data_IF_666430888957
#
_entry.id   IF_666430888957
#
_cell.length_a   1.000
_cell.length_b   1.000
_cell.length_c   1.000
_cell.angle_alpha   90.00
_cell.angle_beta   90.00
_cell.angle_gamma   90.00
#
_symmetry.space_group_name_H-M   'P 1'
#
loop_
_entity.id
_entity.type
_entity.pdbx_description
1 polymer ?
#
# COMPACT_ATOMS: atom_id res chain seq x y z
N UNK A 1 42.29 41.60 65.12
CA UNK A 1 41.42 42.40 63.70
C UNK A 1 41.65 41.06 62.62
N UNK A 2 40.03 41.43 62.40
CA UNK A 2 39.12 40.05 61.73
C UNK A 2 39.78 39.63 60.02
N UNK A 3 39.49 38.59 60.07
CA UNK A 3 39.90 37.63 58.92
C UNK A 3 38.25 37.71 58.36
N UNK A 4 38.06 38.14 57.03
CA UNK A 4 36.50 37.79 56.52
C UNK A 4 36.65 37.14 55.46
N UNK A 5 36.44 35.00 55.96
CA UNK A 5 36.43 33.90 54.93
C UNK A 5 35.39 34.39 54.10
N UNK A 6 35.49 34.77 53.11
CA UNK A 6 34.66 34.53 51.65
C UNK A 6 34.23 32.64 51.33
N UNK A 7 33.26 32.47 51.92
CA UNK A 7 32.68 31.24 51.20
C UNK A 7 32.07 31.24 49.70
N UNK A 8 32.56 30.53 48.48
CA UNK A 8 32.13 30.49 47.47
C UNK A 8 31.37 29.42 47.34
N UNK A 9 29.80 29.75 47.01
CA UNK A 9 29.13 28.50 46.73
C UNK A 9 29.19 28.37 45.50
N UNK A 10 29.54 26.82 45.29
CA UNK A 10 29.38 26.50 43.65
C UNK A 10 28.16 25.96 43.83
N UNK A 11 27.38 26.67 42.69
CA UNK A 11 25.96 25.66 42.59
C UNK A 11 26.37 25.19 40.63
N UNK A 12 26.43 23.92 41.34
CA UNK A 12 26.42 22.76 40.27
C UNK A 12 24.97 22.91 39.41
N UNK A 13 24.98 23.52 38.26
CA UNK A 13 23.36 23.29 37.67
C UNK A 13 23.72 21.88 36.84
N UNK A 14 23.12 20.62 37.70
CA UNK A 14 22.77 19.61 36.73
C UNK A 14 21.95 20.17 35.72
N UNK A 15 22.47 19.98 34.29
CA UNK A 15 21.03 20.07 33.10
C UNK A 15 21.12 18.45 33.12
N UNK A 16 20.03 18.10 33.40
CA UNK A 16 19.55 16.66 32.78
C UNK A 16 18.97 16.76 31.25
N UNK A 17 19.72 16.53 30.63
CA UNK A 17 19.95 16.03 28.93
C UNK A 17 18.97 15.07 28.82
N UNK A 18 17.41 15.29 29.24
CA UNK A 18 16.04 14.41 28.15
C UNK A 18 16.78 14.15 26.78
N UNK A 19 17.00 13.02 26.57
CA UNK A 19 17.55 12.67 25.35
C UNK A 19 16.21 12.21 25.09
N UNK A 20 15.22 12.93 24.59
CA UNK A 20 14.10 12.29 24.01
C UNK A 20 14.30 11.06 23.28
N UNK A 21 14.92 9.59 24.05
CA UNK A 21 14.33 8.55 22.50
C UNK A 21 13.35 8.47 21.94
N UNK A 22 13.49 9.68 20.99
CA UNK A 22 12.21 8.79 19.80
C UNK A 22 11.85 7.47 19.78
N UNK A 23 11.30 6.51 20.40
CA UNK A 23 11.29 4.95 20.49
C UNK A 23 10.22 5.43 18.86
N UNK A 24 11.56 4.50 18.06
CA UNK A 24 10.58 4.54 16.66
C UNK A 24 9.04 3.52 16.72
N UNK A 25 8.05 4.02 16.91
CA UNK A 25 6.93 3.09 16.72
C UNK A 25 6.89 2.02 15.59
N UNK A 26 6.80 0.90 16.30
CA UNK A 26 6.72 -0.33 15.42
C UNK A 26 5.60 -0.15 14.61
N UNK A 27 5.66 -0.42 13.62
CA UNK A 27 4.18 -0.56 12.49
C UNK A 27 3.19 -1.85 12.84
N UNK A 28 2.27 -1.30 13.32
CA UNK A 28 1.44 -2.02 14.04
C UNK A 28 0.38 -2.78 12.24
N UNK A 29 -0.09 -3.60 12.47
CA UNK A 29 -1.23 -4.14 11.88
C UNK A 29 -2.52 -3.42 11.76
N UNK A 30 -3.08 -2.96 10.97
CA UNK A 30 -4.32 -2.22 10.53
C UNK A 30 -5.22 -2.94 10.49
N UNK A 31 -6.63 -3.50 11.14
CA UNK A 31 -7.81 -3.86 11.11
C UNK A 31 -8.72 -2.91 10.48
N UNK A 32 -8.90 -3.47 9.29
CA UNK A 32 -10.14 -3.11 8.31
C UNK A 32 -11.61 -3.14 8.55
N UNK A 33 -12.57 -1.86 8.75
CA UNK A 33 -14.14 -1.88 9.03
C UNK A 33 -14.70 -2.60 7.58
N UNK A 34 -15.55 -3.21 7.90
CA UNK A 34 -16.60 -4.25 7.10
C UNK A 34 -16.35 -3.51 5.34
N UNK A 35 -15.96 -4.22 4.29
CA UNK A 35 -15.80 -3.94 2.92
C UNK A 35 -17.79 -3.42 2.54
N UNK A 36 -17.99 -2.27 2.18
CA UNK A 36 -19.74 -1.54 1.59
C UNK A 36 -19.65 -2.57 0.10
N UNK A 37 -20.24 -3.58 0.48
CA UNK A 37 -20.19 -4.24 -0.97
C UNK A 37 -21.80 -4.03 -2.05
N UNK A 38 -22.19 -2.92 -1.17
CA UNK A 38 -23.53 -2.16 -2.07
C UNK A 38 -23.47 -1.29 -2.39
N UNK A 39 -23.38 -0.39 -3.96
CA UNK A 39 -23.52 0.81 -3.73
C UNK A 39 -22.19 1.15 -5.21
N UNK A 40 -22.03 2.27 -5.09
CA UNK A 40 -20.99 2.92 -6.01
C UNK A 40 -21.72 3.17 -7.50
N UNK A 41 -20.99 3.86 -8.84
CA UNK A 41 -21.81 3.63 -9.87
C UNK A 41 -22.08 2.44 -10.39
N UNK A 42 -23.11 2.62 -11.57
CA UNK A 42 -23.62 1.51 -12.15
C UNK A 42 -21.92 0.86 -13.32
N UNK A 43 -21.90 -0.08 -13.21
CA UNK A 43 -20.80 -0.31 -14.08
C UNK A 43 -20.15 -0.21 -15.18
N UNK A 44 -21.33 0.16 -16.58
CA UNK A 44 -21.07 0.79 -17.65
C UNK A 44 -20.96 2.23 -17.18
N UNK A 45 -20.85 3.11 -16.35
CA UNK A 45 -20.98 4.23 -15.91
C UNK A 45 -19.15 4.57 -15.45
N UNK A 46 -18.87 3.36 -14.77
CA UNK A 46 -17.46 3.37 -14.42
C UNK A 46 -16.48 3.11 -15.22
N UNK A 47 -17.16 2.19 -16.11
CA UNK A 47 -16.25 1.74 -17.35
C UNK A 47 -15.77 2.91 -17.95
N UNK A 48 -17.50 4.06 -18.05
CA UNK A 48 -17.36 4.74 -19.48
C UNK A 48 -15.94 6.33 -18.75
N UNK A 49 -16.06 6.53 -17.38
CA UNK A 49 -15.16 7.44 -16.26
C UNK A 49 -13.73 6.36 -16.46
N UNK A 50 -14.05 5.31 -16.39
CA UNK A 50 -12.32 4.61 -16.31
C UNK A 50 -11.07 5.72 -17.07
N UNK A 51 -10.04 6.03 -16.42
CA UNK A 51 -9.02 6.70 -16.70
C UNK A 51 -7.74 6.42 -16.07
N UNK A 52 -6.24 6.46 -16.59
CA UNK A 52 -5.39 6.98 -15.77
C UNK A 52 -5.48 8.68 -15.89
N UNK A 53 -5.18 8.72 -14.30
CA UNK A 53 -5.12 9.92 -13.59
C UNK A 53 -3.43 10.13 -12.89
N UNK A 54 -2.92 11.17 -13.54
CA UNK A 54 -1.24 11.29 -13.09
C UNK A 54 -0.95 12.52 -12.28
N UNK A 55 -1.98 13.36 -11.60
CA UNK A 55 -2.08 14.22 -10.54
C UNK A 55 -2.80 14.01 -9.76
N UNK A 56 -2.29 13.93 -8.36
CA UNK A 56 -2.50 12.86 -6.93
C UNK A 56 -2.69 14.73 -6.40
N UNK A 57 -3.98 14.58 -5.21
CA UNK A 57 -3.96 15.34 -3.67
C UNK A 57 -3.27 14.33 -3.28
N UNK A 58 -2.31 15.30 -1.77
CA UNK A 58 -2.17 14.21 -0.74
C UNK A 58 -2.52 13.87 0.46
N UNK A 59 -3.92 14.24 0.13
CA UNK A 59 -5.38 13.96 1.04
C UNK A 59 -5.14 12.49 1.43
N UNK A 60 -5.60 12.19 2.58
CA UNK A 60 -5.12 10.52 3.03
C UNK A 60 -6.62 9.92 2.88
N UNK A 61 -6.39 8.62 2.13
CA UNK A 61 -7.66 8.17 2.15
C UNK A 61 -8.67 7.64 3.43
N UNK A 62 -10.02 7.96 3.69
CA UNK A 62 -10.65 7.30 4.64
C UNK A 62 -10.39 5.59 4.73
N UNK A 63 -10.16 5.28 6.00
CA UNK A 63 -10.46 3.87 6.20
C UNK A 63 -11.18 3.18 5.38
N UNK A 64 -12.56 3.42 5.61
CA UNK A 64 -13.21 2.84 4.94
C UNK A 64 -13.19 2.59 3.03
N UNK A 65 -12.96 3.71 3.18
CA UNK A 65 -12.21 3.44 1.48
C UNK A 65 -11.19 2.86 0.94
N UNK A 66 -10.47 2.93 1.54
CA UNK A 66 -9.05 1.90 1.64
C UNK A 66 -9.74 0.39 2.07
N UNK A 67 -10.63 -0.09 2.98
CA UNK A 67 -11.49 -1.22 2.96
C UNK A 67 -11.84 -1.56 1.51
N UNK A 68 -12.98 -0.81 1.15
CA UNK A 68 -13.31 -1.19 0.07
C UNK A 68 -12.79 -0.99 -0.86
N UNK A 69 -11.47 -0.30 -1.35
CA UNK A 69 -10.29 -0.31 -2.42
C UNK A 69 -10.34 -1.95 -2.02
N UNK A 70 -9.51 -2.24 -1.21
CA UNK A 70 -8.72 -3.86 -0.71
C UNK A 70 -9.58 -4.47 -0.91
N UNK A 71 -10.81 -4.71 -0.66
CA UNK A 71 -11.81 -5.44 -0.91
C UNK A 71 -11.86 -5.92 -2.67
N UNK A 72 -12.16 -4.62 -3.65
CA UNK A 72 -12.40 -4.82 -4.56
C UNK A 72 -11.60 -5.29 -5.04
N UNK A 73 -9.85 -4.59 -5.21
CA UNK A 73 -8.94 -5.23 -5.78
C UNK A 73 -8.88 -6.79 -5.65
N UNK A 74 -8.86 -7.80 -4.25
CA UNK A 74 -8.73 -9.10 -4.24
C UNK A 74 -9.39 -9.09 -3.34
N UNK A 75 -10.50 -9.03 -2.67
CA UNK A 75 -11.51 -9.39 -1.21
C UNK A 75 -12.22 -10.81 -1.56
N UNK A 76 -12.42 -11.84 -0.98
CA UNK A 76 -12.71 -12.37 -0.55
C UNK A 76 -14.45 -12.05 -0.69
N UNK A 77 -15.04 -12.73 -1.45
CA UNK A 77 -16.85 -12.89 -2.58
C UNK A 77 -17.32 -13.93 -2.40
N UNK A 78 -16.65 -15.11 -2.40
CA UNK A 78 -17.16 -15.97 -2.33
C UNK A 78 -16.44 -17.02 -0.74
N UNK A 79 -17.11 -16.74 0.76
CA UNK A 79 -16.44 -16.94 1.55
C UNK A 79 -16.72 -18.68 1.67
N UNK A 80 -17.42 -19.48 1.25
CA UNK A 80 -17.57 -20.76 1.28
C UNK A 80 -16.39 -21.45 0.88
N UNK A 81 -16.26 -20.86 -0.26
CA UNK A 81 -14.68 -21.31 -1.29
C UNK A 81 -13.26 -20.79 -0.97
N UNK A 82 -13.51 -19.09 -0.56
CA UNK A 82 -12.13 -18.46 -0.41
C UNK A 82 -11.81 -17.64 -1.73
N UNK A 83 -12.55 -17.89 -2.72
CA UNK A 83 -12.73 -17.09 -3.77
C UNK A 83 -12.61 -15.87 -3.58
N UNK A 84 -12.08 -15.36 -4.50
CA UNK A 84 -11.82 -13.50 -4.87
C UNK A 84 -12.62 -12.88 -5.81
N UNK A 85 -12.64 -11.36 -5.54
CA UNK A 85 -13.26 -10.24 -7.06
C UNK A 85 -12.71 -10.64 -7.38
N UNK A 86 -11.42 -10.89 -8.34
CA UNK A 86 -10.27 -11.08 -9.01
C UNK A 86 -10.32 -12.27 -9.49
N UNK A 87 -10.47 -12.64 -10.45
CA UNK A 87 -10.20 -14.05 -10.73
C UNK A 87 -8.55 -14.82 -10.92
N UNK A 88 -8.39 -15.90 -10.66
CA UNK A 88 -7.03 -16.22 -10.48
C UNK A 88 -6.91 -17.60 -11.53
N UNK A 89 -5.89 -17.85 -12.26
CA UNK A 89 -5.72 -18.90 -13.09
C UNK A 89 -5.51 -20.25 -11.88
N UNK A 90 -6.42 -21.28 -12.19
CA UNK A 90 -5.98 -22.78 -11.27
C UNK A 90 -6.62 -22.09 -9.98
N UNK A 91 -7.07 -21.30 -9.52
CA UNK A 91 -7.59 -20.46 -8.52
C UNK A 91 -5.99 -20.45 -7.57
N UNK A 92 -4.98 -20.39 -7.98
CA UNK A 92 -3.83 -20.26 -7.05
C UNK A 92 -3.48 -19.16 -6.33
N UNK A 93 -4.01 -17.96 -6.79
CA UNK A 93 -4.03 -16.48 -5.73
C UNK A 93 -2.58 -16.32 -5.14
N UNK A 94 -2.10 -15.98 -6.18
CA UNK A 94 -0.54 -16.08 -6.22
C UNK A 94 -0.33 -14.69 -5.76
N UNK A 95 -0.78 -13.60 -6.25
CA UNK A 95 -1.22 -12.26 -6.43
C UNK A 95 -1.20 -11.77 -5.13
N UNK A 96 -0.75 -10.80 -4.23
CA UNK A 96 -0.35 -10.12 -3.14
C UNK A 96 -0.85 -9.36 -3.44
N UNK A 97 -1.23 -8.01 -2.79
CA UNK A 97 -1.25 -7.01 -2.61
C UNK A 97 -0.93 -6.25 -1.46
N UNK A 98 0.32 -5.30 -2.16
CA UNK A 98 0.72 -4.72 -0.72
C UNK A 98 -0.05 -3.03 -0.92
N UNK A 99 -0.02 -2.43 0.15
CA UNK A 99 -0.44 -1.16 0.42
C UNK A 99 0.78 -0.22 0.87
N UNK A 100 1.54 0.59 0.16
CA UNK A 100 2.60 1.33 0.66
C UNK A 100 1.67 2.63 0.99
N UNK A 101 1.88 3.45 2.14
CA UNK A 101 1.05 4.53 2.41
C UNK A 101 2.59 5.24 2.98
N UNK A 102 2.52 6.39 3.54
CA UNK A 102 3.18 7.06 4.02
C UNK A 102 4.14 6.55 5.95
N UNK A 103 2.81 5.85 6.25
CA UNK A 103 3.29 5.50 7.49
C UNK A 103 4.62 3.88 7.04
N UNK A 104 4.01 3.19 6.55
CA UNK A 104 4.81 2.02 5.92
C UNK A 104 4.65 1.32 4.57
N UNK A 105 4.48 -0.24 4.45
CA UNK A 105 4.48 -1.09 3.70
C UNK A 105 3.46 -2.05 4.22
N UNK A 106 2.55 -2.19 4.17
CA UNK A 106 1.13 -3.51 4.74
C UNK A 106 0.99 -4.50 3.35
N UNK A 107 1.30 -5.99 3.91
CA UNK A 107 -0.10 -6.67 3.26
C UNK A 107 -0.85 -7.04 3.40
N UNK A 108 -1.97 -7.17 2.37
CA UNK A 108 -3.45 -7.04 2.37
C UNK A 108 -3.25 -8.79 2.66
N UNK A 109 -4.17 -8.79 3.52
CA UNK A 109 -4.78 -10.43 4.58
C UNK A 109 -6.68 -9.94 4.33
N UNK A 110 -6.71 -11.00 3.01
CA UNK A 110 -8.38 -10.74 2.93
C UNK A 110 -9.40 -11.99 3.38
N UNK A 111 -8.71 -12.57 4.11
CA UNK A 111 -9.04 -13.53 4.98
C UNK A 111 -9.85 -12.70 6.31
N UNK A 112 -9.01 -11.72 7.04
CA UNK A 112 -9.14 -11.14 8.04
C UNK A 112 -9.83 -9.89 7.37
N UNK A 113 -9.98 -9.46 6.41
CA UNK A 113 -9.71 -8.05 6.12
C UNK A 113 -8.69 -6.94 6.94
N UNK A 114 -7.21 -7.33 7.06
CA UNK A 114 -6.32 -6.98 7.73
C UNK A 114 -5.38 -5.75 6.78
N UNK A 115 -4.63 -5.14 7.19
CA UNK A 115 -3.27 -4.78 6.63
C UNK A 115 -2.37 -5.63 7.26
N UNK A 116 -1.88 -6.39 7.03
CA UNK A 116 -0.12 -6.86 8.46
C UNK A 116 0.92 -6.13 7.69
N UNK A 117 1.82 -5.70 8.92
CA UNK A 117 2.44 -4.52 8.95
C UNK A 117 3.85 -5.61 8.23
N UNK A 118 4.54 -4.57 7.36
CA UNK A 118 5.48 -5.65 6.71
C UNK A 118 6.73 -4.65 7.36
N UNK A 119 7.11 -3.12 6.56
CA UNK A 119 8.41 -2.66 6.54
C UNK A 119 7.59 -1.21 7.26
N UNK A 120 8.69 -0.50 8.40
CA UNK A 120 8.19 0.85 8.97
C UNK A 120 8.94 1.68 7.83
N UNK A 121 8.26 3.11 7.90
CA UNK A 121 8.72 4.41 6.75
C UNK A 121 8.37 3.92 5.64
N UNK A 122 8.41 5.64 4.97
CA UNK A 122 7.71 5.84 3.82
C UNK A 122 8.82 5.41 2.56
N UNK A 123 7.68 4.62 1.98
CA UNK A 123 8.27 3.10 0.65
C UNK A 123 8.03 4.14 -0.13
N UNK A 124 6.84 5.12 -0.24
CA UNK A 124 6.50 5.58 -1.47
C UNK A 124 7.15 5.23 -2.50
N UNK A 125 7.88 6.48 -2.59
CA UNK A 125 9.03 7.25 -3.88
C UNK A 125 9.57 5.91 -4.35
N UNK A 126 9.40 4.58 -3.78
CA UNK A 126 10.19 3.43 -4.35
C UNK A 126 9.49 2.88 -5.12
N UNK A 127 8.91 3.24 -4.88
CA UNK A 127 7.10 2.70 -6.20
C UNK A 127 7.35 2.87 -7.37
N UNK A 128 8.36 4.26 -7.65
CA UNK A 128 8.26 4.04 -9.35
C UNK A 128 9.18 5.83 -9.21
N UNK A 129 9.11 5.50 -10.67
CA UNK A 129 10.22 7.21 -10.46
C UNK A 129 9.08 8.59 -11.23
N UNK A 130 8.14 8.55 -10.71
CA UNK A 130 7.24 9.67 -11.21
C UNK A 130 7.01 10.22 -9.68
N UNK A 131 7.24 11.96 -10.07
CA UNK A 131 6.72 12.52 -9.13
C UNK A 131 5.56 12.68 -8.39
N UNK A 132 4.84 11.98 -8.58
CA UNK A 132 3.20 11.35 -7.95
C UNK A 132 3.59 10.40 -7.06
N UNK A 133 4.19 9.77 -7.38
CA UNK A 133 3.78 8.56 -6.22
C UNK A 133 4.80 8.98 -4.69
N UNK A 134 5.16 9.59 -4.66
CA UNK A 134 5.51 10.31 -3.14
C UNK A 134 4.54 10.98 -2.79
N UNK A 135 3.67 11.82 -3.65
CA UNK A 135 2.64 13.09 -3.30
C UNK A 135 1.27 12.11 -2.90
N UNK A 136 1.01 11.13 -3.57
CA UNK A 136 -0.23 10.16 -3.71
C UNK A 136 -0.19 9.72 -2.44
N UNK A 137 -1.58 9.67 -1.53
CA UNK A 137 -1.61 8.36 0.24
C UNK A 137 -1.11 7.56 -0.45
N UNK A 138 -1.31 6.44 -1.61
CA UNK A 138 -1.09 5.55 -1.82
C UNK A 138 -0.59 4.98 -2.86
N UNK A 139 0.26 3.75 -2.78
CA UNK A 139 0.60 3.11 -3.46
C UNK A 139 0.27 1.43 -3.51
N UNK A 140 -0.43 0.84 -4.57
CA UNK A 140 -0.28 -0.65 -4.55
C UNK A 140 0.79 -1.12 -5.49
N UNK A 141 1.17 -2.46 -4.58
CA UNK A 141 2.15 -3.01 -5.51
C UNK A 141 1.73 -4.24 -5.34
N UNK A 142 1.65 -5.27 -6.54
CA UNK A 142 1.27 -6.34 -6.84
C UNK A 142 2.38 -7.36 -7.21
N UNK A 143 2.70 -8.41 -6.47
CA UNK A 143 3.81 -9.23 -5.52
C UNK A 143 2.94 -10.62 -6.31
N UNK A 144 3.32 -11.09 -7.43
CA UNK A 144 3.22 -12.85 -7.43
C UNK A 144 4.72 -13.70 -6.86
N UNK A 145 3.46 -14.94 -6.59
CA UNK A 145 4.61 -15.62 -5.27
C UNK A 145 4.62 -16.81 -6.27
N UNK A 146 5.58 -17.70 -6.85
CA UNK A 146 5.85 -18.13 -7.88
C UNK A 146 5.66 -19.71 -7.04
N UNK A 147 5.73 -19.86 -5.89
CA UNK A 147 6.03 -21.07 -5.29
C UNK A 147 4.14 -21.59 -4.85
N UNK A 148 3.26 -20.98 -5.03
CA UNK A 148 1.78 -21.12 -5.21
C UNK A 148 1.23 -21.76 -6.36
N UNK A 149 2.00 -21.33 -7.32
CA UNK A 149 1.66 -21.71 -8.78
C UNK A 149 1.70 -23.11 -8.68
N UNK A 150 1.87 -24.10 -8.22
CA UNK A 150 2.00 -25.45 -8.34
C UNK A 150 1.83 -26.75 -9.76
N UNK A 151 3.05 -26.86 -10.52
CA UNK A 151 2.48 -27.58 -11.50
C UNK A 151 2.31 -26.69 -13.10
N UNK A 152 2.70 -25.62 -12.76
CA UNK A 152 2.71 -24.41 -13.61
C UNK A 152 4.17 -23.98 -14.33
N UNK A 153 3.98 -24.69 -15.97
CA UNK A 153 5.35 -24.31 -16.93
C UNK A 153 6.04 -22.46 -16.27
N UNK A 154 7.50 -22.25 -16.09
CA UNK A 154 7.92 -21.22 -16.19
C UNK A 154 7.19 -20.01 -17.36
N UNK A 155 6.43 -20.60 -18.48
CA UNK A 155 5.25 -20.08 -19.84
C UNK A 155 4.44 -19.43 -19.28
N UNK A 156 3.77 -20.48 -18.40
CA UNK A 156 2.09 -20.37 -17.79
C UNK A 156 3.04 -19.18 -16.44
N UNK A 157 3.68 -19.58 -15.70
CA UNK A 157 3.81 -18.76 -14.51
C UNK A 157 3.95 -17.31 -15.07
N UNK A 158 4.62 -16.64 -16.20
CA UNK A 158 4.58 -15.37 -16.41
C UNK A 158 3.95 -15.05 -17.11
N UNK A 159 2.74 -15.63 -17.80
CA UNK A 159 1.25 -15.43 -18.75
C UNK A 159 0.45 -15.03 -17.55
N UNK A 160 0.24 -15.66 -16.46
CA UNK A 160 -0.73 -15.78 -15.52
C UNK A 160 -0.18 -14.81 -14.62
N UNK A 161 1.08 -14.86 -13.68
CA UNK A 161 0.95 -13.42 -13.08
C UNK A 161 0.92 -12.50 -13.15
N UNK A 162 1.12 -12.27 -14.75
CA UNK A 162 0.26 -10.85 -15.23
C UNK A 162 -0.38 -10.78 -15.70
N UNK A 163 -1.27 -11.74 -16.41
CA UNK A 163 -3.02 -11.33 -16.09
C UNK A 163 -3.15 -11.40 -14.86
N UNK A 164 -3.25 -12.39 -14.20
CA UNK A 164 -3.92 -12.07 -12.47
C UNK A 164 -3.47 -10.60 -11.73
N UNK A 165 -2.43 -10.20 -11.82
CA UNK A 165 -2.51 -8.95 -11.50
C UNK A 165 -2.90 -7.69 -12.42
N UNK A 166 -3.11 -7.94 -13.98
CA UNK A 166 -3.95 -7.03 -14.56
C UNK A 166 -5.66 -7.02 -14.30
N UNK A 167 -6.14 -7.96 -13.69
CA UNK A 167 -7.67 -8.23 -13.33
C UNK A 167 -7.81 -7.43 -12.41
N UNK A 168 -6.38 -7.75 -10.96
CA UNK A 168 -6.82 -6.93 -9.93
C UNK A 168 -6.34 -5.52 -10.40
N UNK A 169 -5.77 -5.30 -10.74
CA UNK A 169 -5.69 -3.55 -11.03
C UNK A 169 -6.63 -3.07 -11.88
N UNK A 170 -7.37 -3.97 -12.73
CA UNK A 170 -8.54 -3.12 -13.56
C UNK A 170 -9.95 -3.45 -12.51
N UNK A 171 -10.38 -4.17 -11.46
CA UNK A 171 -10.63 -3.88 -10.58
C UNK A 171 -10.76 -2.49 -9.94
N UNK A 172 -9.46 -2.26 -9.57
CA UNK A 172 -8.73 -1.00 -8.73
C UNK A 172 -9.23 0.65 -9.58
N UNK A 173 -9.06 0.32 -10.58
CA UNK A 173 -9.58 1.55 -11.91
C UNK A 173 -11.28 1.29 -11.91
N UNK A 174 -11.75 0.24 -11.94
CA UNK A 174 -13.25 0.39 -11.74
C UNK A 174 -13.61 1.34 -10.54
N UNK A 175 -13.28 0.72 -9.25
CA UNK A 175 -13.55 1.09 -8.27
C UNK A 175 -13.03 2.78 -8.19
N UNK A 176 -11.98 3.29 -8.30
CA UNK A 176 -11.84 4.11 -8.64
C UNK A 176 -12.26 5.19 -8.99
N UNK A 177 -12.66 4.85 -10.50
CA UNK A 177 -13.61 5.76 -11.41
C UNK A 177 -15.33 5.89 -10.64
N UNK A 178 -15.73 4.86 -9.93
CA UNK A 178 -17.07 4.56 -9.22
C UNK A 178 -16.64 5.88 -8.17
N UNK A 179 -16.02 5.73 -7.43
CA UNK A 179 -15.64 6.42 -5.77
C UNK A 179 -15.04 8.09 -6.78
N UNK A 180 -14.53 8.26 -7.58
CA UNK A 180 -14.02 9.25 -7.98
C UNK A 180 -12.85 9.70 -7.49
N UNK A 181 -12.32 8.93 -7.41
CA UNK A 181 -10.75 8.69 -7.63
C UNK A 181 -9.87 8.77 -8.06
N UNK A 182 -8.57 9.00 -8.19
CA UNK A 182 -7.31 9.05 -9.44
C UNK A 182 -6.69 7.88 -9.10
N UNK A 183 -6.19 7.01 -10.52
CA UNK A 183 -5.42 5.82 -10.34
C UNK A 183 -4.87 6.16 -11.69
N UNK A 184 -3.51 5.29 -11.33
CA UNK A 184 -2.62 4.91 -12.48
C UNK A 184 -2.03 3.61 -12.43
N UNK A 185 -1.92 2.36 -13.09
CA UNK A 185 -1.35 1.66 -13.01
C UNK A 185 0.01 1.90 -13.82
N UNK A 186 1.17 1.11 -13.55
CA UNK A 186 2.56 1.15 -13.71
C UNK A 186 3.42 0.20 -13.95
N UNK A 187 4.34 0.04 -14.84
CA UNK A 187 5.42 -0.74 -14.94
C UNK A 187 6.76 -0.48 -14.30
N UNK A 188 6.99 0.88 -14.61
CA UNK A 188 8.12 1.64 -14.29
C UNK A 188 8.64 1.30 -12.98
N UNK A 189 9.23 0.29 -12.56
CA UNK A 189 9.40 0.49 -10.83
C UNK A 189 10.68 -0.26 -11.04
N UNK A 190 11.92 0.10 -9.90
CA UNK A 190 12.98 -0.53 -9.75
C UNK A 190 12.56 -1.77 -8.73
N UNK A 191 12.47 -2.95 -9.88
CA UNK A 191 12.28 -4.04 -8.62
C UNK A 191 12.91 -4.74 -7.95
N UNK A 192 14.14 -4.79 -8.12
CA UNK A 192 15.50 -5.10 -6.76
C UNK A 192 15.38 -4.17 -6.05
N UNK A 193 15.43 -3.15 -5.86
CA UNK A 193 15.79 -2.02 -4.96
C UNK A 193 14.09 -2.22 -4.03
N UNK A 194 13.20 -2.23 -4.86
CA UNK A 194 11.77 -2.26 -4.10
C UNK A 194 11.46 -3.87 -3.24
N UNK A 195 12.15 -4.61 -4.17
CA UNK A 195 12.13 -6.43 -3.56
C UNK A 195 12.91 -6.08 -2.61
N UNK A 196 14.06 -5.48 -2.52
CA UNK A 196 14.93 -5.79 -1.28
C UNK A 196 14.24 -4.76 -0.07
N UNK A 197 14.08 -3.83 -0.34
CA UNK A 197 13.26 -3.25 0.68
C UNK A 197 11.74 -3.22 1.34
N UNK A 198 11.01 -4.35 0.73
CA UNK A 198 10.19 -5.49 0.99
C UNK A 198 10.01 -6.18 1.63
N UNK A 199 11.74 -6.57 1.58
CA UNK A 199 12.40 -8.17 2.27
C UNK A 199 11.60 -9.41 1.70
N UNK A 200 10.93 -8.88 0.04
CA UNK A 200 10.64 -10.25 -0.43
C UNK A 200 11.24 -11.69 -0.49
N UNK A 201 10.42 -12.69 -0.41
CA UNK A 201 11.25 -13.84 -0.30
C UNK A 201 11.62 -14.14 -1.83
N UNK A 202 12.60 -15.27 -2.06
CA UNK A 202 12.55 -16.16 -3.40
C UNK A 202 11.26 -16.56 -4.38
N UNK A 203 11.10 -16.05 -5.39
CA UNK A 203 10.20 -16.55 -6.04
C UNK A 203 9.13 -15.75 -6.29
N UNK A 204 9.42 -14.55 -5.16
CA UNK A 204 7.94 -13.07 -4.85
C UNK A 204 8.95 -12.44 -6.48
N UNK A 205 7.96 -11.81 -6.81
CA UNK A 205 8.35 -10.86 -8.29
C UNK A 205 6.96 -10.04 -8.16
N UNK A 206 7.76 -8.57 -8.20
CA UNK A 206 7.35 -7.34 -8.62
C UNK A 206 6.35 -7.77 -10.06
N UNK A 207 5.17 -7.43 -10.02
CA UNK A 207 4.53 -7.05 -11.39
C UNK A 207 3.97 -5.88 -11.97
N UNK A 208 3.46 -5.18 -11.00
CA UNK A 208 2.85 -3.94 -11.16
C UNK A 208 3.05 -2.88 -10.15
N UNK A 209 2.79 -1.68 -10.00
CA UNK A 209 2.63 -0.78 -9.10
C UNK A 209 1.15 0.09 -9.24
N UNK A 210 0.52 0.70 -8.53
CA UNK A 210 -0.41 1.19 -8.97
C UNK A 210 -0.76 2.48 -7.75
N UNK A 211 -1.00 3.74 -8.14
CA UNK A 211 -0.99 4.78 -7.12
C UNK A 211 -2.70 4.77 -7.04
N UNK A 212 -2.74 5.74 -6.10
CA UNK A 212 -4.48 5.85 -5.70
C UNK A 212 -4.56 6.72 -4.73
N UNK A 213 -5.27 7.79 -4.92
CA UNK A 213 -5.70 9.11 -3.86
C UNK A 213 -7.08 9.98 -5.25
N UNK A 214 -7.16 10.99 -4.28
CA UNK A 214 -7.89 11.88 -4.65
C UNK A 214 -7.66 12.36 -5.75
N UNK A 215 -7.99 12.99 -6.99
CA UNK A 215 -7.32 13.72 -7.90
C UNK A 215 -6.93 15.08 -7.43
N UNK A 216 -5.80 15.60 -8.49
CA UNK A 216 -5.46 16.81 -7.72
C UNK A 216 -6.25 18.55 -7.92
N UNK A 217 -6.63 19.49 -7.31
CA UNK A 217 -7.13 20.03 -7.57
C UNK A 217 -7.08 20.75 -9.05
N UNK A 218 -7.63 20.88 -10.13
CA UNK A 218 -7.56 21.47 -11.06
C UNK A 218 -7.31 22.97 -10.48
N UNK A 219 -5.64 23.25 -11.55
CA UNK A 219 -5.14 24.48 -11.35
C UNK A 219 -6.02 25.32 -11.52
N UNK A 220 -5.93 26.81 -10.67
CA UNK A 220 -6.98 27.75 -11.18
C UNK A 220 -5.98 28.52 -11.98
#
# INVERSE_FOLDING_TARGET
>A
MRSMKRVLSFVVMLMAAFASSGWAQDLEDITLPAPRTDGGKPLMQALKNRQSARAFSAEKLPIQVLSDLLWAAAGINRTDSGKRTAPSAMNWQEVQVYAITEAGAYLYDAKTNTLKAVVNGDLRKQTGGQDFVAVAPLNLVYVADASKMTGASPEDQALYMGADSGFIAENVYLFCASEGLATVVRGSVDRKALSEALKLAEGQKIMLAQTVGYPAAAGK
#
